data_IF_504710192009
#
_entry.id   IF_504710192009
#
_cell.length_a   1.000
_cell.length_b   1.000
_cell.length_c   1.000
_cell.angle_alpha   90.00
_cell.angle_beta   90.00
_cell.angle_gamma   90.00
#
_symmetry.space_group_name_H-M   'P 1'
#
loop_
_entity.id
_entity.type
_entity.pdbx_description
1 polymer ?
#
# COMPACT_ATOMS: atom_id res chain seq x y z
N UNK A 1 2.84 3.04 20.85
CA UNK A 1 2.62 1.64 20.82
C UNK A 1 3.40 0.64 20.04
N UNK A 2 3.93 -0.73 20.92
CA UNK A 2 5.24 -0.86 20.02
C UNK A 2 4.33 -2.06 19.29
N UNK A 3 5.05 -2.49 18.18
CA UNK A 3 4.34 -3.43 17.08
C UNK A 3 3.77 -4.55 17.30
N UNK A 4 3.94 -5.48 18.46
CA UNK A 4 3.06 -6.53 19.51
C UNK A 4 1.95 -6.02 19.91
N UNK A 5 1.74 -4.48 20.54
CA UNK A 5 0.81 -3.95 21.11
C UNK A 5 -0.18 -3.78 20.06
N UNK A 6 -0.01 -3.50 18.76
CA UNK A 6 -0.91 -2.71 17.72
C UNK A 6 -1.46 -3.94 17.09
N UNK A 7 -0.65 -5.09 16.82
CA UNK A 7 -1.36 -6.37 16.16
C UNK A 7 -2.58 -6.81 17.42
N UNK A 8 -2.08 -6.81 18.69
CA UNK A 8 -3.06 -7.23 19.86
C UNK A 8 -4.10 -6.25 19.77
N UNK A 9 -3.95 -5.16 19.52
CA UNK A 9 -5.10 -4.10 19.65
C UNK A 9 -6.02 -4.65 18.37
N UNK A 10 -5.64 -4.69 17.33
CA UNK A 10 -6.25 -5.03 16.18
C UNK A 10 -7.05 -6.53 15.53
N UNK A 11 -6.27 -7.40 16.54
CA UNK A 11 -6.97 -8.65 16.78
C UNK A 11 -5.81 -9.07 15.76
N UNK A 12 -4.80 -9.13 15.23
CA UNK A 12 -4.21 -9.91 13.99
C UNK A 12 -2.77 -9.85 14.16
N UNK A 13 -2.59 -10.98 13.76
CA UNK A 13 -0.81 -11.28 13.51
C UNK A 13 -0.39 -11.14 12.07
N UNK A 14 0.45 -9.93 12.03
CA UNK A 14 1.41 -9.57 10.86
C UNK A 14 2.98 -9.25 11.31
N UNK A 15 3.42 -9.70 12.24
CA UNK A 15 4.83 -9.64 12.52
C UNK A 15 5.25 -10.62 11.78
N UNK A 16 6.65 -10.34 11.27
CA UNK A 16 7.78 -11.21 10.66
C UNK A 16 7.85 -11.35 9.74
N UNK A 17 8.96 -12.61 9.02
CA UNK A 17 9.05 -11.81 7.28
C UNK A 17 9.36 -13.48 6.74
N UNK A 18 8.76 -13.16 5.68
CA UNK A 18 8.84 -14.94 4.76
C UNK A 18 9.63 -14.37 3.43
N UNK A 19 10.53 -15.72 3.09
CA UNK A 19 11.35 -15.10 2.01
C UNK A 19 10.09 -15.79 0.42
N UNK A 20 10.93 -14.56 -0.47
CA UNK A 20 10.72 -14.86 -1.85
C UNK A 20 11.25 -15.57 -2.90
N UNK A 21 11.13 -16.58 -3.36
CA UNK A 21 11.56 -16.99 -4.40
C UNK A 21 11.61 -16.31 -5.75
N UNK A 22 10.74 -15.64 -5.99
CA UNK A 22 10.12 -14.90 -7.34
C UNK A 22 11.20 -13.81 -7.49
N UNK A 23 12.18 -13.71 -8.31
CA UNK A 23 12.72 -12.13 -8.28
C UNK A 23 12.38 -11.30 -8.91
N UNK A 24 10.53 -10.92 -9.21
CA UNK A 24 10.20 -10.01 -9.38
C UNK A 24 9.27 -9.32 -8.36
N UNK A 25 8.91 -10.27 -6.86
CA UNK A 25 8.29 -9.84 -6.15
C UNK A 25 9.60 -9.58 -4.76
N UNK A 26 9.02 -8.82 -4.01
CA UNK A 26 9.97 -8.49 -2.42
C UNK A 26 9.58 -9.51 -1.66
N UNK A 27 10.63 -9.84 -0.83
CA UNK A 27 10.06 -10.69 0.28
C UNK A 27 8.90 -10.11 1.50
N UNK A 28 7.88 -10.97 1.94
CA UNK A 28 7.08 -10.29 2.69
C UNK A 28 8.06 -9.20 4.09
N UNK A 29 7.72 -8.01 4.29
CA UNK A 29 7.99 -7.54 5.06
C UNK A 29 6.82 -6.07 5.38
N UNK A 30 6.69 -5.69 6.65
CA UNK A 30 5.54 -5.21 7.61
C UNK A 30 6.09 -3.62 7.22
N UNK A 31 5.30 -3.02 6.76
CA UNK A 31 5.12 -1.45 7.00
C UNK A 31 4.78 -1.20 8.55
N UNK A 32 6.15 -0.45 9.26
CA UNK A 32 6.26 -0.19 10.55
C UNK A 32 4.25 0.59 10.91
N UNK A 33 3.84 0.58 12.19
CA UNK A 33 2.99 0.82 12.74
C UNK A 33 2.94 2.30 12.98
N UNK A 34 4.40 3.24 12.99
CA UNK A 34 4.71 4.54 13.17
C UNK A 34 4.10 5.06 12.14
N UNK A 35 4.99 4.74 10.62
CA UNK A 35 4.61 4.82 9.48
C UNK A 35 3.21 5.02 8.77
N UNK A 36 2.51 3.88 9.36
CA UNK A 36 1.14 3.88 9.29
C UNK A 36 0.44 5.05 9.90
N UNK A 37 0.35 5.34 11.12
CA UNK A 37 -0.09 6.45 12.26
C UNK A 37 0.37 7.77 11.47
N UNK A 38 1.64 7.96 10.96
CA UNK A 38 2.15 9.27 10.09
C UNK A 38 1.28 9.31 8.90
N UNK A 39 1.13 8.60 8.15
CA UNK A 39 0.34 8.38 6.89
C UNK A 39 -1.44 8.49 7.33
N UNK A 40 -2.04 8.26 8.43
CA UNK A 40 -3.41 8.32 8.92
C UNK A 40 -3.27 9.39 9.43
N UNK A 41 -2.67 10.08 9.79
CA UNK A 41 -2.53 11.61 10.28
C UNK A 41 -2.60 12.24 9.38
N UNK A 42 -1.94 12.22 8.36
CA UNK A 42 -1.64 13.14 6.98
C UNK A 42 -3.24 13.60 6.71
N UNK A 43 -4.22 12.74 6.45
CA UNK A 43 -5.63 13.33 5.87
C UNK A 43 -5.45 12.56 4.25
N UNK A 44 -4.29 12.03 3.71
CA UNK A 44 -4.35 11.60 2.27
C UNK A 44 -5.42 10.56 2.49
N UNK A 45 -5.76 9.96 3.17
CA UNK A 45 -6.68 8.81 3.27
C UNK A 45 -7.87 9.12 4.01
N UNK A 46 -9.20 9.32 3.53
CA UNK A 46 -10.25 9.59 4.07
C UNK A 46 -11.13 8.85 4.41
N UNK A 47 -12.53 8.79 5.35
CA UNK A 47 -13.28 7.70 5.45
C UNK A 47 -13.94 6.88 4.53
N UNK A 48 -14.12 7.49 3.41
CA UNK A 48 -14.88 7.40 2.03
C UNK A 48 -14.18 6.61 1.03
N UNK A 49 -12.73 6.75 0.85
CA UNK A 49 -11.73 6.30 -0.09
C UNK A 49 -11.89 4.76 -0.05
N UNK A 50 -11.42 4.18 -0.84
CA UNK A 50 -11.13 2.88 -1.17
C UNK A 50 -9.96 2.17 -1.37
N UNK A 51 -8.80 2.09 -0.24
CA UNK A 51 -7.78 1.70 -0.29
C UNK A 51 -7.23 0.72 -1.05
N UNK A 52 -6.81 0.38 -2.28
CA UNK A 52 -5.61 -0.72 -2.66
C UNK A 52 -4.66 -0.91 -2.40
N UNK A 53 -3.70 -2.39 -1.22
CA UNK A 53 -2.15 -2.23 -1.04
C UNK A 53 -2.14 -3.43 -1.76
N UNK A 54 -1.28 -3.45 -2.50
CA UNK A 54 -0.35 -3.66 -3.67
C UNK A 54 0.75 -4.70 -2.90
N UNK A 55 0.62 -6.17 -2.99
CA UNK A 55 1.64 -6.75 -1.93
C UNK A 55 1.07 -6.75 -0.41
N UNK A 56 -0.34 -6.93 -0.03
CA UNK A 56 -0.55 -6.89 0.89
C UNK A 56 -0.06 -7.63 2.35
N UNK A 57 0.53 -8.61 1.72
CA UNK A 57 1.08 -9.70 2.52
C UNK A 57 0.45 -10.17 3.66
N UNK A 58 0.22 -10.20 5.02
CA UNK A 58 -0.74 -10.37 5.89
C UNK A 58 -2.03 -9.66 6.43
N UNK A 59 -1.86 -8.32 5.54
CA UNK A 59 -3.31 -7.15 5.41
C UNK A 59 -2.73 -6.09 6.19
N UNK A 60 -1.61 -6.08 7.02
CA UNK A 60 -1.89 -4.86 8.06
C UNK A 60 -1.96 -3.22 7.57
N UNK A 61 -1.99 -3.05 6.32
CA UNK A 61 -2.16 -1.68 5.95
C UNK A 61 -3.48 -2.15 5.83
N UNK A 62 -4.22 -2.95 5.68
CA UNK A 62 -5.62 -2.78 5.18
C UNK A 62 -5.97 -2.45 6.34
N UNK A 63 -6.11 -3.35 7.42
CA UNK A 63 -6.45 -3.62 8.82
C UNK A 63 -6.42 -2.61 9.44
N UNK A 64 -5.24 -1.92 9.33
CA UNK A 64 -4.68 -0.69 10.33
C UNK A 64 -5.65 0.84 9.68
N UNK A 65 -5.56 1.15 8.28
CA UNK A 65 -6.44 1.80 7.47
C UNK A 65 -7.94 2.13 8.45
N UNK A 66 -8.38 0.63 7.98
CA UNK A 66 -9.53 0.37 8.12
C UNK A 66 -10.03 0.64 9.37
N UNK A 67 -9.51 0.12 10.66
CA UNK A 67 -9.67 0.63 12.09
C UNK A 67 -9.60 2.08 12.27
N UNK A 68 -8.61 2.87 11.79
CA UNK A 68 -8.38 4.05 12.02
C UNK A 68 -8.62 5.65 11.71
N UNK A 69 -8.48 4.91 10.35
CA UNK A 69 -9.68 5.73 9.15
C UNK A 69 -10.76 5.63 8.95
N UNK A 70 -11.22 4.21 9.04
CA UNK A 70 -12.70 4.08 8.63
C UNK A 70 -12.52 3.78 6.98
N UNK A 71 -12.08 3.29 6.39
CA UNK A 71 -11.90 3.29 5.13
C UNK A 71 -12.26 2.11 4.33
N UNK A 72 -12.63 1.81 3.43
CA UNK A 72 -12.58 0.33 2.30
C UNK A 72 -11.57 -0.10 2.23
N UNK A 73 -10.97 -1.23 2.41
CA UNK A 73 -9.23 -2.09 2.25
C UNK A 73 -9.56 -2.91 0.63
N UNK A 74 -9.19 -3.15 -0.05
CA UNK A 74 -8.81 -4.14 -0.39
C UNK A 74 -7.23 -4.42 -0.61
N UNK A 75 -6.99 -5.68 0.22
CA UNK A 75 -5.51 -6.14 -0.09
C UNK A 75 -5.33 -7.47 -1.30
N UNK A 76 -3.76 -7.13 -2.26
CA UNK A 76 -3.50 -8.29 -3.25
C UNK A 76 -2.48 -8.69 -2.95
N UNK A 77 -2.35 -10.26 -2.96
CA UNK A 77 -0.74 -10.23 -3.13
C UNK A 77 -0.55 -11.34 -4.02
N UNK A 78 0.39 -12.02 -4.42
CA UNK A 78 0.62 -13.33 -5.28
C UNK A 78 1.16 -14.39 -4.48
N UNK A 79 1.04 -14.22 -3.36
CA UNK A 79 1.40 -15.58 -2.24
C UNK A 79 -0.17 -15.91 -1.83
N UNK A 80 -0.42 -17.39 -2.16
CA UNK A 80 -1.90 -17.95 -1.30
C UNK A 80 -1.70 -18.04 -0.09
N UNK A 81 -0.19 -18.55 0.76
CA UNK A 81 0.10 -18.66 2.05
C UNK A 81 -0.38 -16.95 2.90
N UNK A 82 0.14 -15.85 2.69
CA UNK A 82 -0.20 -14.69 2.93
C UNK A 82 -1.88 -14.14 2.99
N UNK A 83 -2.01 -14.33 1.75
CA UNK A 83 -3.49 -14.63 1.48
C UNK A 83 -4.47 -15.19 2.71
N UNK A 84 -3.68 -16.26 2.92
CA UNK A 84 -4.89 -17.33 4.47
C UNK A 84 -4.59 -17.09 5.06
N UNK A 85 -3.22 -16.55 5.44
CA UNK A 85 -3.12 -15.82 6.83
C UNK A 85 -3.45 -14.37 7.11
N UNK A 86 -3.41 -13.33 6.10
CA UNK A 86 -4.63 -12.33 5.97
C UNK A 86 -6.09 -12.82 6.02
N UNK A 87 -6.40 -13.42 5.52
CA UNK A 87 -7.75 -14.31 5.73
C UNK A 87 -8.38 -14.60 7.33
N UNK A 88 -7.06 -15.19 8.00
CA UNK A 88 -7.56 -15.47 9.52
C UNK A 88 -7.16 -14.58 9.86
N UNK A 89 -7.11 -13.32 10.14
CA UNK A 89 -6.72 -11.81 10.11
C UNK A 89 -8.05 -11.07 10.57
N UNK A 90 -8.32 -11.21 9.25
CA UNK A 90 -9.76 -10.70 8.58
C UNK A 90 -10.96 -11.28 9.63
N UNK A 91 -11.20 -12.89 10.24
CA UNK A 91 -11.96 -13.25 11.13
C UNK A 91 -12.18 -12.85 12.70
N UNK A 92 -10.62 -13.10 12.73
CA UNK A 92 -10.65 -11.75 14.10
C UNK A 92 -10.64 -10.77 14.38
N UNK A 93 -9.92 -9.83 13.03
CA UNK A 93 -10.47 -8.11 13.52
C UNK A 93 -11.58 -7.59 13.29
N UNK A 94 -12.79 -8.32 13.56
CA UNK A 94 -13.84 -7.60 13.46
C UNK A 94 -14.09 -6.62 12.30
N UNK A 95 -13.51 -6.14 11.09
CA UNK A 95 -13.18 -5.36 10.54
C UNK A 95 -13.40 -5.96 8.99
N UNK A 96 -14.47 -7.25 8.62
CA UNK A 96 -14.65 -8.24 7.52
C UNK A 96 -15.41 -7.42 6.72
N UNK A 97 -16.37 -6.61 7.21
CA UNK A 97 -17.14 -5.83 6.28
C UNK A 97 -16.35 -4.72 5.31
N UNK A 98 -15.01 -4.04 5.58
CA UNK A 98 -14.58 -3.51 5.38
C UNK A 98 -13.50 -4.07 4.45
N UNK A 99 -12.81 -5.06 4.64
CA UNK A 99 -11.81 -5.81 3.98
C UNK A 99 -12.34 -6.92 3.25
N UNK A 100 -11.60 -6.42 1.94
CA UNK A 100 -11.20 -7.39 0.72
C UNK A 100 -9.58 -8.67 0.22
N UNK A 101 -9.61 -9.27 0.24
CA UNK A 101 -8.37 -10.30 0.73
C UNK A 101 -8.41 -10.83 -1.08
N UNK A 102 -7.07 -11.10 -2.14
CA UNK A 102 -7.91 -11.39 -2.92
C UNK A 102 -5.94 -11.80 -3.72
N UNK A 103 -5.80 -13.12 -3.98
CA UNK A 103 -4.66 -13.69 -4.17
C UNK A 103 -4.30 -13.76 -5.65
N UNK A 104 -3.44 -12.88 -6.11
CA UNK A 104 -3.85 -12.06 -7.60
C UNK A 104 -2.25 -11.63 -8.14
N UNK A 105 -1.74 -12.11 -9.29
CA UNK A 105 -0.53 -10.86 -9.32
C UNK A 105 -1.26 -9.55 -9.87
N UNK A 106 -0.11 -8.29 -9.13
CA UNK A 106 -0.71 -7.18 -9.13
C UNK A 106 -0.89 -6.51 -10.84
N UNK A 107 0.12 -6.79 -11.60
CA UNK A 107 -0.02 -6.53 -13.39
C UNK A 107 -1.75 -7.14 -13.68
N UNK A 108 -1.97 -8.40 -12.83
CA UNK A 108 -3.36 -8.94 -13.62
C UNK A 108 -5.01 -8.37 -12.74
N UNK A 109 -4.22 -8.03 -11.93
CA UNK A 109 -5.47 -6.92 -11.06
C UNK A 109 -6.13 -6.07 -11.79
N UNK A 110 -7.66 -5.87 -12.18
CA UNK A 110 -8.03 -4.68 -12.31
C UNK A 110 -8.79 -4.38 -10.98
N UNK A 111 -8.26 -2.89 -10.53
CA UNK A 111 -9.20 -2.39 -9.47
C UNK A 111 -10.37 -2.02 -9.66
N UNK A 112 -11.16 -1.57 -9.36
CA UNK A 112 -12.81 -1.51 -9.64
C UNK A 112 -13.24 -0.37 -8.89
N UNK A 113 -13.23 0.43 -7.85
CA UNK A 113 -13.74 1.54 -7.21
C UNK A 113 -12.45 2.10 -6.65
N UNK A 114 -11.50 1.12 -6.30
CA UNK A 114 -10.13 1.76 -5.93
C UNK A 114 -10.34 3.05 -5.73
N UNK A 115 -9.66 3.75 -5.18
CA UNK A 115 -9.17 5.57 -5.70
C UNK A 115 -7.93 5.84 -5.16
N UNK A 116 -7.56 4.74 -3.91
CA UNK A 116 -6.05 5.05 -3.51
C UNK A 116 -5.20 3.69 -3.36
N UNK A 117 -4.01 3.91 -3.97
CA UNK A 117 -3.18 3.06 -4.11
C UNK A 117 -1.68 2.80 -3.27
N UNK A 118 -1.89 1.94 -2.32
CA UNK A 118 -0.62 1.97 -1.91
C UNK A 118 0.44 1.03 -2.09
N UNK A 119 1.60 0.83 -1.93
CA UNK A 119 3.10 0.15 -2.24
C UNK A 119 3.95 0.46 -1.33
N UNK A 120 4.36 -0.60 -0.64
CA UNK A 120 5.70 -0.23 -0.06
C UNK A 120 6.67 -1.42 -0.71
N UNK A 121 7.34 -0.85 -1.95
CA UNK A 121 8.31 -1.66 -2.80
C UNK A 121 8.27 -2.95 -2.89
N UNK A 122 6.96 -3.68 -3.29
CA UNK A 122 6.02 -4.51 -3.24
C UNK A 122 6.82 -6.02 -4.71
N UNK A 123 7.50 -5.06 -5.55
CA UNK A 123 7.56 -5.77 -6.60
C UNK A 123 8.85 -5.53 -7.38
N UNK A 124 9.16 -5.60 -9.16
CA UNK A 124 10.47 -4.80 -9.50
C UNK A 124 9.82 -3.69 -10.10
N UNK A 125 11.08 -3.10 -10.76
CA UNK A 125 10.38 -1.77 -11.71
C UNK A 125 9.60 -2.12 -12.60
N UNK A 126 9.68 -3.02 -13.39
CA UNK A 126 9.28 -3.54 -14.51
C UNK A 126 7.35 -3.87 -13.91
N UNK A 127 7.07 -4.38 -13.21
CA UNK A 127 5.99 -4.87 -12.19
C UNK A 127 5.26 -3.40 -12.01
N UNK A 128 6.08 -2.87 -11.35
CA UNK A 128 5.33 -1.31 -11.03
C UNK A 128 4.83 -0.48 -12.62
N UNK A 129 6.31 -0.52 -13.44
CA UNK A 129 5.62 0.00 -14.60
C UNK A 129 4.02 -0.73 -15.35
N UNK A 130 4.00 -1.75 -15.25
CA UNK A 130 3.08 -2.18 -15.88
C UNK A 130 1.72 -2.63 -15.48
N UNK A 131 1.58 -1.82 -13.68
CA UNK A 131 0.52 -1.47 -13.07
C UNK A 131 0.62 -0.33 -13.30
N UNK A 132 1.39 0.74 -13.14
CA UNK A 132 0.88 1.76 -13.64
C UNK A 132 0.29 2.78 -14.62
N UNK A 133 0.66 1.96 -16.04
CA UNK A 133 0.16 1.81 -17.70
C UNK A 133 -1.39 1.92 -17.55
N UNK A 134 -1.77 0.62 -16.49
CA UNK A 134 -2.60 0.53 -16.16
C UNK A 134 -3.99 1.26 -15.77
N UNK A 135 -3.06 1.60 -14.44
CA UNK A 135 -3.99 3.17 -13.04
C UNK A 135 -4.16 3.91 -14.54
N UNK A 136 -2.80 4.59 -15.23
CA UNK A 136 -3.20 5.71 -15.82
C UNK A 136 -4.54 6.05 -16.73
N UNK A 137 -4.81 4.40 -17.16
CA UNK A 137 -6.04 4.51 -18.81
C UNK A 137 -7.16 4.38 -17.64
N UNK A 138 -7.80 4.55 -16.68
CA UNK A 138 -8.83 3.82 -16.15
C UNK A 138 -9.23 4.69 -14.92
N UNK A 139 -8.47 5.43 -14.02
CA UNK A 139 -8.51 5.78 -12.44
C UNK A 139 -7.90 6.99 -12.63
N UNK A 140 -8.76 7.91 -11.76
CA UNK A 140 -8.09 9.21 -11.19
C UNK A 140 -7.84 8.38 -9.80
N UNK A 141 -6.74 9.34 -8.50
CA UNK A 141 -6.93 9.26 -7.29
C UNK A 141 -5.34 9.23 -7.09
N UNK A 142 -5.14 8.71 -6.05
CA UNK A 142 -3.84 8.86 -5.30
C UNK A 142 -3.05 7.83 -5.31
N UNK A 143 -2.09 7.79 -5.43
CA UNK A 143 -0.58 7.11 -5.31
C UNK A 143 0.06 7.14 -4.22
N UNK A 144 0.54 6.42 -3.52
CA UNK A 144 0.71 6.67 -2.13
C UNK A 144 1.97 5.41 -1.93
N UNK A 145 3.31 5.77 -1.88
CA UNK A 145 4.42 5.12 -1.65
C UNK A 145 5.23 5.34 -0.74
N UNK A 146 6.00 4.10 0.20
CA UNK A 146 6.48 4.25 1.74
C UNK A 146 7.93 3.67 1.49
N UNK A 147 8.92 4.29 1.45
CA UNK A 147 10.46 3.59 0.99
C UNK A 147 10.49 3.52 -0.43
N UNK A 148 10.42 4.28 -1.58
CA UNK A 148 9.98 4.80 -2.82
C UNK A 148 11.66 4.38 -3.45
N UNK A 149 12.00 3.31 -4.44
CA UNK A 149 12.85 3.15 -5.07
C UNK A 149 13.12 4.17 -6.08
N UNK A 150 14.63 4.24 -6.06
CA UNK A 150 15.23 5.55 -7.30
C UNK A 150 14.30 4.79 -8.95
N UNK A 151 13.96 3.63 -8.95
CA UNK A 151 13.22 3.11 -10.60
C UNK A 151 11.89 3.36 -10.12
N UNK A 152 11.61 3.41 -9.37
CA UNK A 152 9.67 3.85 -9.01
C UNK A 152 9.51 5.15 -9.25
N UNK A 153 10.46 6.14 -8.56
CA UNK A 153 10.25 7.60 -8.81
C UNK A 153 10.72 8.31 -10.75
N UNK A 154 11.77 7.26 -10.94
CA UNK A 154 12.14 7.42 -12.73
C UNK A 154 10.66 7.23 -13.10
N UNK A 155 10.11 6.18 -12.62
CA UNK A 155 8.29 6.00 -13.78
C UNK A 155 7.19 6.87 -13.27
N UNK A 156 7.35 7.16 -12.37
CA UNK A 156 6.24 8.32 -11.92
C UNK A 156 6.60 9.92 -12.33
N UNK A 157 8.13 10.28 -12.37
CA UNK A 157 8.46 11.40 -12.85
C UNK A 157 8.35 11.62 -14.37
N UNK A 158 7.95 10.34 -14.94
CA UNK A 158 8.05 10.32 -16.82
C UNK A 158 6.95 10.34 -17.09
N UNK A 159 5.88 10.37 -16.24
CA UNK A 159 4.50 10.22 -16.44
C UNK A 159 4.03 11.96 -16.41
N UNK A 160 2.75 12.34 -17.77
CA UNK A 160 2.29 13.53 -17.20
C UNK A 160 1.42 13.77 -16.62
N UNK A 161 0.59 12.09 -16.44
CA UNK A 161 -0.67 12.25 -15.86
C UNK A 161 -0.55 11.89 -13.95
N UNK A 162 0.65 11.84 -13.69
CA UNK A 162 1.18 11.81 -12.17
C UNK A 162 1.58 13.28 -12.05
N UNK A 163 0.73 13.94 -10.85
CA UNK A 163 1.23 14.89 -9.75
C UNK A 163 1.78 14.28 -8.63
N UNK A 164 3.41 15.07 -8.02
CA UNK A 164 3.48 15.16 -7.18
C UNK A 164 2.81 16.04 -6.04
N UNK A 165 2.34 15.54 -4.96
CA UNK A 165 1.33 16.84 -3.99
C UNK A 165 1.85 16.75 -2.88
N UNK A 166 2.99 15.43 -2.17
CA UNK A 166 3.06 15.84 -0.75
C UNK A 166 4.50 14.56 -0.47
N UNK A 167 5.41 15.21 0.44
CA UNK A 167 6.45 13.86 0.79
C UNK A 167 6.06 14.21 2.83
N UNK A 168 6.25 13.20 2.91
CA UNK A 168 5.82 13.22 4.42
C UNK A 168 7.62 12.14 4.86
N UNK A 169 7.97 13.12 5.41
CA UNK A 169 9.49 12.27 6.15
C UNK A 169 9.03 11.40 7.66
N UNK A 170 9.40 10.15 7.37
CA UNK A 170 9.60 9.24 8.15
C UNK A 170 10.98 9.42 8.82
N UNK A 171 12.03 9.52 8.63
CA UNK A 171 13.49 9.76 9.07
C UNK A 171 13.63 9.58 10.90
N UNK A 172 12.75 10.55 11.01
CA UNK A 172 13.14 10.55 11.95
C UNK A 172 12.24 9.39 13.63
N UNK A 173 11.17 8.86 12.79
CA UNK A 173 10.86 7.23 13.10
C UNK A 173 11.85 6.39 13.80
N UNK A 174 13.35 6.32 12.92
CA UNK A 174 14.08 5.82 12.52
C UNK A 174 15.56 6.30 13.14
N UNK A 175 16.75 5.95 12.59
CA UNK A 175 17.66 6.57 12.91
C UNK A 175 18.06 7.90 12.32
N UNK A 176 17.29 8.07 11.55
CA UNK A 176 17.37 9.25 10.25
C UNK A 176 18.43 8.79 9.05
N UNK A 177 19.04 7.83 9.13
CA UNK A 177 20.35 7.80 7.95
C UNK A 177 19.61 7.40 6.56
N UNK A 178 18.24 6.97 6.35
CA UNK A 178 18.30 6.20 5.13
C UNK A 178 17.06 7.40 4.45
N UNK A 179 17.50 7.85 3.38
CA UNK A 179 16.76 9.04 3.04
C UNK A 179 15.24 8.59 2.22
N UNK A 180 15.21 7.18 1.91
CA UNK A 180 13.84 6.79 1.84
C UNK A 180 13.10 6.47 2.51
N UNK A 181 13.49 6.36 4.07
CA UNK A 181 12.54 6.63 4.88
C UNK A 181 11.00 7.75 4.82
N UNK A 182 10.67 7.82 3.94
CA UNK A 182 9.58 8.39 3.42
C UNK A 182 8.28 8.06 2.80
N UNK A 183 7.38 9.02 3.15
CA UNK A 183 6.00 8.49 2.45
C UNK A 183 6.02 9.28 0.82
N UNK A 184 5.92 9.13 -0.19
CA UNK A 184 5.78 10.27 -1.28
C UNK A 184 4.29 9.45 -2.15
N UNK A 185 3.49 10.78 -1.78
CA UNK A 185 1.51 11.17 -2.82
C UNK A 185 1.79 11.63 -3.58
N UNK A 186 1.20 11.18 -4.30
CA UNK A 186 1.26 11.40 -5.96
C UNK A 186 -0.29 11.36 -6.35
N UNK A 187 -0.83 12.65 -7.27
CA UNK A 187 -1.84 12.45 -7.49
C UNK A 187 -2.29 12.20 -9.22
N UNK A 188 -3.18 10.76 -9.15
CA UNK A 188 -3.26 10.35 -10.69
C UNK A 188 -4.44 10.95 -11.69
N UNK A 189 -4.06 11.61 -12.56
CA UNK A 189 -5.37 12.64 -13.18
C UNK A 189 -5.56 12.06 -14.31
N UNK A 190 -7.07 12.45 -14.75
CA UNK A 190 -7.18 12.07 -16.33
C UNK A 190 -6.43 13.00 -17.07
N UNK A 191 -6.00 12.55 -18.39
CA UNK A 191 -5.42 13.13 -19.53
C UNK A 191 -6.39 14.35 -19.93
N UNK A 192 -7.48 14.09 -19.97
CA UNK A 192 -8.93 15.12 -20.55
C UNK A 192 -8.43 16.23 -19.74
N UNK A 193 -8.35 16.39 -18.60
CA UNK A 193 -7.83 17.87 -17.82
C UNK A 193 -7.05 18.21 -17.90
N UNK A 194 -5.82 17.55 -18.25
CA UNK A 194 -4.70 18.05 -18.49
C UNK A 194 -4.41 19.02 -19.98
N UNK A 195 -5.48 19.73 -20.73
CA UNK A 195 -5.53 20.15 -22.07
C UNK A 195 -5.82 21.97 -21.71
#
# INVERSE_FOLDING_TARGET
MTEREWDKRLHIKTIGREDEDNPHYSPYETTPYSVLQRLSDSGHIGRKDHLLDYGCGKGRVAFFMAATVGCRATGIDHSQKLIDMAKENRKSSGLGDRITLICTLAEQYEARDENVFFFFYPFSGKVFESVLRRLKERYVGKLILYYPSDEYMTWLNLMPEVEHIDTIDCGDLFNGKDERERIEVFRLQDIESIG
#
